data_IF_358649797566
#
_entry.id   IF_358649797566
#
_cell.length_a   1.000
_cell.length_b   1.000
_cell.length_c   1.000
_cell.angle_alpha   90.00
_cell.angle_beta   90.00
_cell.angle_gamma   90.00
#
_symmetry.space_group_name_H-M   'P 1'
#
loop_
_entity.id
_entity.type
_entity.pdbx_description
1 polymer ?
#
# COMPACT_ATOMS: atom_id res chain seq x y z
N UNK A 1 1.85 9.55 2.94
CA UNK A 1 1.49 9.12 1.89
C UNK A 1 1.05 10.43 0.92
N UNK A 2 2.11 11.88 1.29
CA UNK A 2 2.07 12.59 -0.21
C UNK A 2 1.48 13.85 -0.14
N UNK A 3 0.28 13.34 0.68
CA UNK A 3 -0.38 15.17 0.55
C UNK A 3 -0.27 15.99 1.43
N UNK A 4 -0.36 16.96 1.19
CA UNK A 4 0.39 17.96 1.10
C UNK A 4 1.15 18.36 0.15
N UNK A 5 1.88 17.72 -0.84
CA UNK A 5 2.62 17.95 -2.01
C UNK A 5 1.77 17.98 -3.22
N UNK A 6 2.59 18.50 -4.24
CA UNK A 6 2.14 18.43 -5.77
C UNK A 6 1.78 16.74 -5.97
N UNK A 7 2.10 15.50 -5.48
CA UNK A 7 2.18 14.26 -5.93
C UNK A 7 1.35 13.33 -4.66
N UNK A 8 0.37 13.63 -4.54
CA UNK A 8 -0.48 12.90 -3.16
C UNK A 8 -0.55 11.60 -3.52
N UNK A 9 -0.52 10.53 -2.87
CA UNK A 9 -0.51 8.80 -2.85
C UNK A 9 0.40 8.61 -3.99
N UNK A 10 1.17 9.16 -4.75
CA UNK A 10 2.42 8.64 -5.30
C UNK A 10 3.74 8.22 -4.91
N UNK A 11 3.53 9.28 -3.47
CA UNK A 11 4.66 10.12 -2.91
C UNK A 11 4.18 9.47 -1.48
N UNK A 12 5.42 8.20 -1.00
CA UNK A 12 5.12 7.71 0.40
C UNK A 12 6.02 7.73 1.10
N UNK A 13 6.36 8.86 2.47
CA UNK A 13 7.19 8.86 3.11
C UNK A 13 7.21 9.75 4.23
N UNK A 14 8.29 9.60 5.62
CA UNK A 14 8.12 10.19 6.29
C UNK A 14 9.52 10.58 7.12
N UNK A 15 9.23 11.79 7.92
CA UNK A 15 11.09 12.04 8.19
C UNK A 15 11.66 11.05 8.89
N UNK A 16 11.07 10.26 9.46
CA UNK A 16 11.81 9.01 10.04
C UNK A 16 12.23 7.99 8.90
N UNK A 17 11.75 7.88 7.78
CA UNK A 17 11.90 6.79 6.86
C UNK A 17 13.27 6.84 6.09
N UNK A 18 13.74 6.18 6.07
CA UNK A 18 15.00 5.51 5.06
C UNK A 18 14.82 5.23 3.55
N UNK A 19 14.43 6.17 3.22
CA UNK A 19 13.73 6.11 1.55
C UNK A 19 15.15 4.98 0.34
N UNK A 20 15.92 5.13 1.02
CA UNK A 20 16.73 4.45 -0.30
C UNK A 20 17.07 2.78 -0.07
N UNK A 21 16.82 2.59 1.67
CA UNK A 21 16.62 1.25 2.59
C UNK A 21 15.06 0.98 1.65
N UNK A 22 14.67 1.46 1.90
CA UNK A 22 12.74 1.20 1.62
C UNK A 22 12.50 0.89 0.22
N UNK A 23 13.32 1.72 -0.72
CA UNK A 23 13.32 1.42 -2.46
C UNK A 23 14.04 0.05 -2.64
N UNK A 24 14.66 0.03 -1.54
CA UNK A 24 15.72 -1.38 -1.96
C UNK A 24 14.65 -2.56 -1.35
N UNK A 25 14.17 -2.68 -0.34
CA UNK A 25 13.62 -3.35 0.10
C UNK A 25 11.83 -3.88 -0.79
N UNK A 26 11.71 -2.51 -1.26
CA UNK A 26 10.54 -2.98 -2.11
C UNK A 26 11.01 -3.79 -3.86
N UNK A 27 11.42 -3.20 -4.18
CA UNK A 27 12.33 -3.32 -5.50
C UNK A 27 12.49 -5.10 -4.98
N UNK A 28 13.18 -5.55 -4.01
CA UNK A 28 13.52 -7.26 -3.67
C UNK A 28 12.27 -8.06 -3.87
N UNK A 29 11.30 -7.15 -3.16
CA UNK A 29 10.14 -7.96 -2.63
C UNK A 29 9.28 -7.86 -4.36
N UNK A 30 9.52 -7.08 -4.89
CA UNK A 30 8.77 -6.62 -6.36
C UNK A 30 9.63 -6.27 -7.36
N UNK A 31 10.28 -7.16 -7.95
CA UNK A 31 11.26 -7.08 -9.19
C UNK A 31 11.46 -6.15 -10.01
N UNK A 32 9.67 -6.16 -10.94
CA UNK A 32 9.00 -5.28 -11.73
C UNK A 32 8.32 -3.57 -11.04
N UNK A 33 8.48 -3.79 -9.93
CA UNK A 33 7.92 -2.37 -9.27
C UNK A 33 8.50 -1.62 -9.44
N UNK A 34 8.38 -0.20 -10.65
CA UNK A 34 8.62 0.80 -10.98
C UNK A 34 8.62 2.14 -10.18
N UNK A 35 9.61 2.04 -8.84
CA UNK A 35 9.73 3.18 -7.93
C UNK A 35 11.30 3.77 -7.83
N UNK A 36 11.26 5.04 -7.38
CA UNK A 36 12.79 5.51 -6.63
C UNK A 36 11.95 6.07 -5.20
N UNK A 37 13.47 5.97 -5.33
CA UNK A 37 13.73 7.08 -3.12
C UNK A 37 13.88 8.07 -3.95
N UNK A 38 13.40 9.14 -2.77
CA UNK A 38 12.50 10.91 -2.93
C UNK A 38 12.70 11.24 -1.66
N UNK A 39 13.15 12.36 -1.62
CA UNK A 39 13.03 13.40 -0.28
C UNK A 39 12.18 13.98 -0.82
N UNK A 40 10.99 14.98 0.00
CA UNK A 40 9.99 16.20 -0.47
C UNK A 40 9.79 16.44 1.07
N UNK A 41 9.21 17.43 0.97
CA UNK A 41 8.99 18.61 1.82
C UNK A 41 7.41 18.49 1.73
N UNK A 42 6.18 17.94 2.80
CA UNK A 42 5.19 18.66 2.55
C UNK A 42 4.53 19.99 2.62
N UNK A 43 3.91 20.81 2.22
CA UNK A 43 3.21 22.38 2.49
C UNK A 43 2.70 22.67 3.37
N UNK A 44 1.74 21.30 3.57
CA UNK A 44 0.46 21.29 4.63
C UNK A 44 0.12 19.99 5.04
N UNK A 45 -0.47 19.44 6.02
CA UNK A 45 -0.74 18.32 6.81
C UNK A 45 0.18 17.26 7.24
N UNK A 46 0.16 16.20 7.49
CA UNK A 46 1.60 15.31 7.98
C UNK A 46 2.83 15.59 7.19
N UNK A 47 3.23 15.87 8.81
CA UNK A 47 4.97 16.47 7.95
C UNK A 47 5.09 17.70 7.21
N UNK A 48 4.26 18.74 7.73
CA UNK A 48 4.27 19.72 6.85
C UNK A 48 5.50 20.57 7.31
N UNK A 49 6.16 21.47 6.32
CA UNK A 49 7.59 21.78 6.74
C UNK A 49 8.81 20.52 7.25
N UNK A 50 8.76 19.60 6.95
CA UNK A 50 9.63 18.65 7.52
C UNK A 50 10.00 17.85 6.11
N UNK A 51 11.14 17.67 6.30
CA UNK A 51 12.08 17.04 5.19
C UNK A 51 11.59 15.59 5.54
N UNK A 52 10.88 15.11 4.71
CA UNK A 52 10.06 13.29 4.45
C UNK A 52 11.61 12.52 3.65
N UNK A 53 11.53 11.51 3.86
CA UNK A 53 12.26 10.13 2.99
C UNK A 53 11.38 9.16 2.65
N UNK A 54 11.62 8.86 1.62
CA UNK A 54 10.71 7.67 1.31
C UNK A 54 10.79 7.44 -0.45
N UNK A 55 9.56 6.88 -0.89
CA UNK A 55 9.83 6.51 -2.32
C UNK A 55 8.65 7.16 -3.00
N UNK A 56 8.44 7.72 -4.49
CA UNK A 56 8.02 7.30 -5.09
C UNK A 56 7.73 6.59 -6.01
N UNK A 57 6.28 6.58 -6.72
CA UNK A 57 6.17 5.21 -7.71
C UNK A 57 5.63 5.88 -8.99
N UNK A 58 6.05 4.95 -9.62
CA UNK A 58 5.66 5.09 -11.10
C UNK A 58 4.65 3.82 -11.23
N UNK A 59 3.39 4.11 -11.39
CA UNK A 59 1.91 2.73 -11.28
C UNK A 59 2.15 2.07 -12.84
N UNK A 60 2.14 0.62 -12.79
CA UNK A 60 1.56 0.44 -13.88
C UNK A 60 0.48 -0.51 -13.74
N UNK A 61 -0.21 -1.18 -14.60
CA UNK A 61 -1.76 -1.86 -14.81
C UNK A 61 -1.64 -3.34 -13.86
N UNK A 62 -0.37 -3.72 -13.68
CA UNK A 62 -0.10 -4.64 -13.61
C UNK A 62 0.18 -4.97 -11.66
N UNK A 63 0.34 -3.50 -11.03
CA UNK A 63 0.55 -3.17 -9.80
C UNK A 63 -0.03 -3.85 -9.14
N UNK A 64 0.31 -5.01 -8.02
CA UNK A 64 -1.19 -4.64 -6.93
C UNK A 64 -0.95 -3.84 -5.63
N UNK A 65 -1.62 -2.95 -5.32
CA UNK A 65 -0.83 -2.33 -4.44
C UNK A 65 -1.74 -2.90 -3.46
N UNK A 66 -2.46 -3.77 -3.35
CA UNK A 66 -2.65 -4.19 -1.77
C UNK A 66 -1.71 -5.23 -1.09
N UNK A 67 -1.13 -5.77 -1.23
CA UNK A 67 -0.10 -6.87 -1.49
C UNK A 67 1.29 -6.16 -1.26
N UNK A 68 1.69 -5.08 -1.97
CA UNK A 68 2.26 -4.01 -2.04
C UNK A 68 2.29 -3.03 -0.82
N UNK A 69 0.79 -2.55 -0.28
CA UNK A 69 0.85 -1.65 0.85
C UNK A 69 0.97 -2.54 2.30
N UNK A 70 0.49 -3.61 2.00
CA UNK A 70 0.61 -4.98 2.74
C UNK A 70 2.22 -5.22 3.47
N UNK A 71 3.50 -5.59 2.16
CA UNK A 71 4.40 -5.33 2.22
C UNK A 71 5.09 -4.07 2.70
N UNK A 72 4.70 -2.83 2.49
CA UNK A 72 5.27 -1.53 3.03
C UNK A 72 4.63 -1.23 4.16
N UNK A 73 3.64 -2.11 5.20
CA UNK A 73 3.60 -1.68 6.25
C UNK A 73 4.38 -2.79 6.99
N UNK A 74 4.35 -4.37 6.98
CA UNK A 74 4.87 -4.93 7.54
C UNK A 74 6.85 -4.20 7.84
N UNK A 75 7.25 -3.97 6.63
CA UNK A 75 8.41 -3.51 6.64
C UNK A 75 8.76 -1.91 7.62
N UNK A 76 7.65 -0.87 7.48
CA UNK A 76 7.26 0.01 8.41
C UNK A 76 6.89 -0.21 9.79
N UNK A 77 6.70 -1.42 10.17
CA UNK A 77 6.66 -2.03 11.77
C UNK A 77 7.92 -2.09 12.19
N UNK A 78 9.00 -1.95 11.82
CA UNK A 78 10.57 -1.57 12.10
C UNK A 78 10.78 -0.45 13.26
N UNK A 79 10.02 0.55 12.96
CA UNK A 79 10.01 2.07 13.17
C UNK A 79 8.70 2.22 14.03
N UNK A 80 9.37 2.69 15.60
CA UNK A 80 8.66 3.02 16.50
C UNK A 80 7.65 4.31 16.44
N UNK A 81 7.30 5.17 15.33
CA UNK A 81 6.70 6.00 14.93
C UNK A 81 5.94 5.57 14.17
N UNK A 82 5.87 3.99 13.82
CA UNK A 82 4.80 3.88 12.76
C UNK A 82 3.61 3.42 13.48
N UNK A 83 2.57 3.79 13.14
CA UNK A 83 1.53 3.47 13.93
C UNK A 83 0.41 2.71 12.65
N UNK A 84 -0.38 1.57 13.27
CA UNK A 84 -1.44 1.45 12.26
C UNK A 84 -3.15 1.25 13.51
N UNK A 85 -3.77 2.22 12.94
CA UNK A 85 -5.01 2.46 13.66
C UNK A 85 -5.93 1.78 13.76
N UNK A 86 -6.65 1.55 14.83
CA UNK A 86 -7.60 0.52 14.51
C UNK A 86 -8.92 0.70 13.98
N UNK A 87 -9.00 1.98 13.09
CA UNK A 87 -9.72 2.14 12.01
C UNK A 87 -9.38 1.67 10.48
N UNK A 88 -8.34 0.86 10.71
CA UNK A 88 -7.73 -0.13 9.79
C UNK A 88 -8.41 -0.94 9.10
N UNK A 89 -9.36 -1.15 10.61
CA UNK A 89 -10.31 -2.87 9.87
C UNK A 89 -11.56 -2.57 9.59
N UNK A 90 -11.82 -0.83 9.37
CA UNK A 90 -13.30 -1.10 8.51
C UNK A 90 -12.58 -0.41 7.63
N UNK A 91 -11.45 0.15 6.73
CA UNK A 91 -10.60 0.12 5.58
C UNK A 91 -10.44 -0.90 4.82
N UNK A 92 -9.94 -1.93 5.57
CA UNK A 92 -9.44 -2.96 4.61
C UNK A 92 -11.11 -4.04 5.05
N UNK A 93 -11.54 -4.31 6.01
CA UNK A 93 -13.01 -4.88 6.01
C UNK A 93 -12.49 -6.24 6.36
N UNK A 94 -11.29 -6.47 7.60
CA UNK A 94 -11.18 -7.47 8.73
C UNK A 94 -10.96 -7.08 9.41
N UNK A 95 -11.47 -7.78 10.57
CA UNK A 95 -11.51 -7.86 11.89
C UNK A 95 -9.88 -7.78 12.41
N UNK A 96 -9.56 -7.00 13.45
CA UNK A 96 -8.50 -6.77 14.14
C UNK A 96 -7.00 -7.05 13.03
N UNK A 97 -7.49 -6.55 11.97
CA UNK A 97 -6.35 -6.28 10.91
C UNK A 97 -4.93 -5.40 11.07
N UNK A 98 -5.06 -4.60 12.32
CA UNK A 98 -3.88 -4.21 13.27
C UNK A 98 -3.12 -5.14 13.38
N UNK A 99 -3.80 -6.04 14.23
CA UNK A 99 -2.73 -7.24 14.84
C UNK A 99 -2.68 -7.68 14.11
N UNK A 100 -3.10 -8.56 13.01
CA UNK A 100 -2.87 -9.65 11.95
C UNK A 100 -1.68 -9.25 11.45
N UNK A 101 -1.42 -8.18 10.97
CA UNK A 101 -0.30 -7.14 10.00
C UNK A 101 0.89 -7.33 11.50
N UNK A 102 1.16 -6.38 12.47
CA UNK A 102 1.83 -6.31 13.39
C UNK A 102 2.39 -7.79 14.06
N UNK A 103 1.45 -8.77 13.55
CA UNK A 103 2.22 -10.59 14.06
C UNK A 103 2.54 -11.13 12.32
N UNK A 104 2.23 -10.71 11.31
CA UNK A 104 2.81 -11.09 10.30
C UNK A 104 1.26 -12.42 10.03
N UNK A 105 0.72 -12.64 10.92
CA UNK A 105 -0.41 -13.48 10.31
C UNK A 105 -1.82 -12.61 9.67
N UNK A 106 -1.29 -11.93 9.00
CA UNK A 106 -3.00 -11.17 7.89
C UNK A 106 -2.51 -12.26 6.79
N UNK A 107 -3.34 -13.04 6.12
CA UNK A 107 -3.05 -14.03 5.19
C UNK A 107 -4.35 -13.31 4.09
N UNK A 108 -3.36 -13.05 2.92
CA UNK A 108 -3.76 -11.57 1.61
C UNK A 108 -4.47 -13.31 0.70
N UNK A 109 -3.90 -14.23 0.84
CA UNK A 109 -4.67 -15.31 -0.05
C UNK A 109 -5.77 -15.82 -0.07
N UNK A 110 -6.28 -15.26 0.99
CA UNK A 110 -7.65 -15.39 1.13
C UNK A 110 -8.69 -14.79 0.88
N UNK A 111 -8.29 -13.33 -0.11
CA UNK A 111 -8.48 -12.62 -0.71
C UNK A 111 -8.93 -13.16 -1.98
N UNK A 112 -7.72 -13.56 -2.99
CA UNK A 112 -7.94 -14.36 -4.11
C UNK A 112 -9.75 -15.42 -4.55
N UNK A 113 -9.37 -16.19 -3.13
CA UNK A 113 -11.14 -16.91 -3.52
C UNK A 113 -12.57 -16.06 -3.16
N UNK A 114 -12.22 -15.04 -2.17
CA UNK A 114 -13.35 -13.83 -1.59
C UNK A 114 -13.74 -13.44 -3.06
N UNK A 115 -12.67 -13.01 -3.56
CA UNK A 115 -12.35 -11.67 -4.98
C UNK A 115 -12.61 -12.62 -6.17
N UNK A 116 -12.73 -14.38 -6.38
CA UNK A 116 -13.36 -14.99 -7.62
C UNK A 116 -14.93 -14.96 -7.48
N UNK A 117 -14.58 -14.98 -6.19
CA UNK A 117 -16.34 -15.54 -5.44
C UNK A 117 -17.36 -14.12 -6.03
N UNK A 118 -17.19 -13.18 -5.60
CA UNK A 118 -17.58 -12.09 -6.03
C UNK A 118 -17.50 -11.74 -7.59
N UNK A 119 -16.71 -11.91 -8.57
CA UNK A 119 -16.60 -11.92 -10.17
C UNK A 119 -17.79 -12.44 -9.94
N UNK A 120 -17.66 -14.74 -9.83
CA UNK A 120 -18.64 -14.47 -10.66
C UNK A 120 -20.07 -14.46 -9.84
N UNK A 121 -20.66 -13.94 -8.93
CA UNK A 121 -21.65 -13.29 -8.29
C UNK A 121 -22.42 -12.21 -9.32
N UNK A 122 -21.24 -10.99 -9.90
CA UNK A 122 -21.33 -10.19 -10.59
C UNK A 122 -21.41 -9.90 -11.85
N UNK A 123 -21.28 -11.73 -12.20
CA UNK A 123 -21.08 -11.80 -13.77
C UNK A 123 -22.22 -11.27 -14.65
N UNK A 124 -23.88 -12.01 -14.49
CA UNK A 124 -24.50 -11.30 -15.05
C UNK A 124 -25.56 -10.17 -14.63
N UNK A 125 -25.01 -9.08 -14.33
CA UNK A 125 -25.20 -8.01 -13.64
C UNK A 125 -24.08 -6.87 -14.86
N UNK A 126 -23.20 -7.00 -15.40
CA UNK A 126 -22.27 -6.17 -16.21
C UNK A 126 -23.10 -5.37 -17.55
N UNK A 127 -23.09 -4.37 -17.07
CA UNK A 127 -23.71 -3.82 -18.44
C UNK A 127 -22.35 -3.42 -19.61
N UNK A 128 -21.14 -3.74 -19.53
CA UNK A 128 -20.48 -3.80 -20.66
C UNK A 128 -19.70 -4.77 -20.94
N UNK A 129 -19.27 -5.46 -21.96
CA UNK A 129 -18.49 -6.74 -22.84
C UNK A 129 -17.46 -6.75 -21.95
N UNK A 130 -16.83 -7.21 -21.17
CA UNK A 130 -15.68 -8.15 -20.70
C UNK A 130 -15.61 -9.17 -20.02
N UNK A 131 -14.05 -9.63 -19.35
CA UNK A 131 -14.01 -9.93 -18.30
C UNK A 131 -13.49 -9.65 -17.34
N UNK A 132 -14.06 -9.75 -16.14
CA UNK A 132 -13.09 -9.79 -15.05
C UNK A 132 -12.26 -10.45 -14.40
N UNK A 133 -10.90 -9.72 -13.94
CA UNK A 133 -9.85 -10.67 -13.81
C UNK A 133 -9.50 -10.14 -12.35
N UNK A 134 -9.48 -11.38 -11.19
CA UNK A 134 -8.84 -11.14 -10.31
C UNK A 134 -6.95 -11.46 -10.68
N UNK A 135 -6.74 -9.94 -9.67
CA UNK A 135 -5.21 -9.19 -9.72
C UNK A 135 -4.79 -9.97 -8.60
N UNK A 136 -3.69 -10.82 -9.00
CA UNK A 136 -2.45 -11.60 -8.40
C UNK A 136 -1.46 -10.44 -7.49
#
# INVERSE_FOLDING_TARGET
EGRGTFKPFILIGAPWIDGSDFAAYLRREFPDLRLRSREFMPFYRKYANANCSGVEFFPSNDDNFFVITLKMMEYLLKYEQFEIMDRSDDLIGIKKSAQKIRTRKLDYYQWKESGMEYINFVEDCLLYPGELNYRD
#
